data_IF_382514683987
#
_entry.id   IF_382514683987
#
_cell.length_a   1.000
_cell.length_b   1.000
_cell.length_c   1.000
_cell.angle_alpha   90.00
_cell.angle_beta   90.00
_cell.angle_gamma   90.00
#
_symmetry.space_group_name_H-M   'P 1'
#
loop_
_entity.id
_entity.type
_entity.pdbx_description
1 polymer ?
#
# COMPACT_ATOMS: atom_id res chain seq x y z
N UNK A 1 -4.48 -10.16 -10.46
CA UNK A 1 -3.51 -10.04 -10.92
C UNK A 1 -2.37 -9.17 -9.95
N UNK A 2 -2.97 -7.88 -9.97
CA UNK A 2 -2.39 -6.68 -8.79
C UNK A 2 -1.90 -7.28 -7.65
N UNK A 3 -2.67 -8.08 -6.81
CA UNK A 3 -2.07 -8.88 -5.53
C UNK A 3 -0.82 -9.60 -5.63
N UNK A 4 -0.63 -9.60 -6.80
CA UNK A 4 0.98 -10.45 -6.98
C UNK A 4 2.32 -9.75 -6.57
N UNK A 5 1.99 -8.75 -7.70
CA UNK A 5 2.73 -7.38 -7.27
C UNK A 5 3.29 -6.60 -6.54
N UNK A 6 2.04 -6.24 -6.05
CA UNK A 6 1.90 -5.91 -4.16
C UNK A 6 3.19 -6.57 -3.35
N UNK A 7 2.46 -8.07 -3.15
CA UNK A 7 3.43 -8.76 -2.32
C UNK A 7 4.40 -8.80 -2.53
N UNK A 8 5.15 -8.62 -4.23
CA UNK A 8 6.31 -9.01 -4.33
C UNK A 8 6.94 -7.62 -3.93
N UNK A 9 7.10 -6.53 -4.76
CA UNK A 9 7.12 -5.51 -3.38
C UNK A 9 7.35 -5.39 -2.93
N UNK A 10 6.59 -5.50 -1.49
CA UNK A 10 6.87 -5.91 -0.05
C UNK A 10 7.71 -6.91 0.54
N UNK A 11 7.81 -7.96 0.02
CA UNK A 11 8.83 -9.33 -0.01
C UNK A 11 10.26 -8.55 -0.05
N UNK A 12 10.58 -7.55 -1.01
CA UNK A 12 11.92 -6.84 -1.31
C UNK A 12 12.33 -6.10 -0.30
N UNK A 13 11.24 -5.17 0.74
CA UNK A 13 11.54 -4.29 1.94
C UNK A 13 12.56 -4.64 2.69
N UNK A 14 12.11 -6.09 3.22
CA UNK A 14 13.36 -6.78 4.07
C UNK A 14 14.94 -6.38 3.73
N UNK A 15 15.01 -7.27 2.76
CA UNK A 15 16.70 -7.81 2.18
C UNK A 15 17.00 -5.83 2.10
N UNK A 16 16.13 -5.09 1.25
CA UNK A 16 16.70 -4.03 1.04
C UNK A 16 17.16 -2.86 1.97
N UNK A 17 16.00 -3.34 3.19
CA UNK A 17 16.53 -2.38 4.42
C UNK A 17 17.51 -2.77 4.61
N UNK A 18 18.02 -3.62 5.03
CA UNK A 18 18.95 -4.70 5.57
C UNK A 18 20.47 -3.78 5.01
N UNK A 19 20.10 -3.26 3.52
CA UNK A 19 21.33 -3.16 2.73
C UNK A 19 21.52 -1.56 3.11
N UNK A 20 20.78 -0.97 3.94
CA UNK A 20 20.21 0.47 4.11
C UNK A 20 20.05 1.11 2.68
N UNK A 21 19.42 0.45 1.73
CA UNK A 21 18.77 0.85 0.20
C UNK A 21 17.68 1.34 0.82
N UNK A 22 17.50 2.42 1.26
CA UNK A 22 15.95 3.07 2.26
C UNK A 22 14.87 3.55 1.09
N UNK A 23 15.57 4.07 -0.42
CA UNK A 23 15.26 5.01 -0.91
C UNK A 23 14.45 3.62 -2.06
N UNK A 24 15.17 3.03 -2.50
CA UNK A 24 14.75 1.50 -2.99
C UNK A 24 13.18 0.61 -2.07
N UNK A 25 13.23 0.75 -1.12
CA UNK A 25 12.58 0.59 -0.37
C UNK A 25 11.27 1.34 -0.22
N UNK A 26 11.19 2.92 -0.59
CA UNK A 26 10.38 3.78 -0.50
C UNK A 26 9.65 4.09 -1.67
N UNK A 27 10.57 3.13 -3.11
CA UNK A 27 9.66 3.12 -4.36
C UNK A 27 9.18 1.90 -3.96
N UNK A 28 9.58 0.71 -3.82
CA UNK A 28 8.83 -0.33 -3.57
C UNK A 28 7.50 -0.47 -3.03
N UNK A 29 7.72 0.30 -1.37
CA UNK A 29 6.40 0.57 -0.52
C UNK A 29 5.49 1.34 -1.50
N UNK A 30 5.69 2.69 -2.13
CA UNK A 30 4.80 3.21 -3.39
C UNK A 30 3.88 2.01 -4.25
N UNK A 31 4.78 1.36 -5.38
CA UNK A 31 4.31 0.51 -6.26
C UNK A 31 3.70 -0.94 -5.21
N UNK A 32 3.92 -1.00 -4.20
CA UNK A 32 3.14 -1.86 -3.37
C UNK A 32 1.42 -1.27 -2.94
N UNK A 33 1.51 -0.22 -2.64
CA UNK A 33 0.48 1.05 -2.45
C UNK A 33 -0.51 1.23 -3.47
N UNK A 34 0.24 1.55 -4.19
CA UNK A 34 -0.71 1.79 -5.98
C UNK A 34 -1.44 0.12 -6.32
N UNK A 35 -0.84 -0.76 -6.07
CA UNK A 35 -1.08 -1.94 -7.02
C UNK A 35 -2.45 -2.65 -5.47
N UNK A 36 -2.28 -2.61 -4.49
CA UNK A 36 -2.83 -2.19 -3.31
C UNK A 36 -4.28 -1.52 -3.58
N UNK A 37 -4.02 -0.38 -3.54
CA UNK A 37 -5.15 0.29 -4.21
C UNK A 37 -6.06 0.51 -5.49
N UNK A 38 -5.25 -0.27 -6.28
CA UNK A 38 -6.33 -1.00 -7.46
C UNK A 38 -6.76 -1.66 -7.52
N UNK A 39 -6.43 -2.83 -6.22
CA UNK A 39 -7.24 -4.20 -5.93
C UNK A 39 -8.19 -3.62 -5.51
N UNK A 40 -8.14 -2.99 -4.38
CA UNK A 40 -9.20 -2.64 -3.69
C UNK A 40 -10.68 -2.00 -4.90
N UNK A 41 -10.27 -1.40 -5.85
CA UNK A 41 -11.32 -0.34 -6.41
C UNK A 41 -11.78 -1.49 -7.62
N UNK A 42 -10.82 -2.92 -8.19
CA UNK A 42 -11.44 -3.37 -8.82
C UNK A 42 -12.32 -4.62 -8.21
N UNK A 43 -11.85 -5.12 -6.66
CA UNK A 43 -12.79 -5.87 -6.02
C UNK A 43 -14.05 -5.30 -5.79
N UNK A 44 -14.12 -3.56 -5.37
CA UNK A 44 -15.43 -2.66 -5.59
C UNK A 44 -16.17 -2.76 -7.06
N UNK A 45 -15.68 -3.07 -8.29
CA UNK A 45 -16.07 -3.07 -9.63
C UNK A 45 -16.60 -1.24 -9.66
N UNK A 46 -15.52 -0.25 -9.14
CA UNK A 46 -14.87 0.68 -9.21
C UNK A 46 -13.77 1.29 -10.32
N UNK A 47 -13.89 2.25 -10.78
CA UNK A 47 -12.33 2.90 -11.44
C UNK A 47 -12.10 4.27 -11.14
N UNK A 48 -11.27 4.75 -10.72
CA UNK A 48 -11.02 5.83 -10.24
C UNK A 48 -10.07 6.26 -11.71
N UNK A 49 -9.86 7.49 -12.01
CA UNK A 49 -9.75 8.35 -13.12
C UNK A 49 -7.72 8.22 -12.82
N UNK A 50 -7.11 8.05 -11.28
CA UNK A 50 -5.78 8.15 -11.28
C UNK A 50 -5.60 7.36 -9.77
N UNK A 51 -4.48 6.29 -9.63
CA UNK A 51 -4.76 5.97 -8.35
C UNK A 51 -3.16 6.44 -7.37
N UNK A 52 -2.71 7.34 -7.53
CA UNK A 52 -2.25 8.51 -6.73
C UNK A 52 -3.16 9.87 -6.93
N UNK A 53 -4.38 10.01 -6.87
CA UNK A 53 -5.18 11.48 -7.04
C UNK A 53 -6.41 11.53 -5.63
N UNK A 54 -6.22 12.36 -5.47
CA UNK A 54 -7.97 12.26 -4.65
C UNK A 54 -7.95 11.57 -3.63
N UNK A 55 -7.19 10.65 -2.90
CA UNK A 55 -7.08 9.73 -2.27
C UNK A 55 -8.06 9.93 -1.06
N UNK A 56 -8.14 10.50 -0.20
CA UNK A 56 -8.64 10.69 0.77
C UNK A 56 -10.34 10.52 0.39
N UNK A 57 -11.21 11.32 -1.09
CA UNK A 57 -12.42 11.28 -1.66
C UNK A 57 -12.59 9.77 -2.62
N UNK A 58 -11.62 9.42 -2.52
CA UNK A 58 -11.61 7.91 -3.70
C UNK A 58 -11.95 7.19 -2.71
N UNK A 59 -11.13 7.16 -1.35
CA UNK A 59 -11.74 6.10 -0.08
C UNK A 59 -12.56 6.23 0.17
N UNK A 60 -12.87 7.42 0.61
CA UNK A 60 -14.17 8.04 1.64
C UNK A 60 -15.80 7.90 1.57
N UNK A 61 -15.59 8.18 -0.03
CA UNK A 61 -16.64 8.59 -0.85
C UNK A 61 -17.09 7.65 -1.84
N UNK A 62 -15.92 7.47 -2.85
CA UNK A 62 -16.50 6.48 -3.61
C UNK A 62 -16.20 5.04 -3.40
N UNK A 63 -15.06 4.91 -2.43
CA UNK A 63 -15.27 3.18 -1.95
C UNK A 63 -16.44 2.98 -0.79
N UNK A 64 -16.73 4.66 0.38
CA UNK A 64 -17.45 4.29 1.65
C UNK A 64 -16.69 3.55 2.66
N UNK A 65 -15.43 3.77 2.38
CA UNK A 65 -14.64 3.03 3.46
C UNK A 65 -13.39 4.23 3.74
N UNK A 66 -13.75 4.68 4.88
CA UNK A 66 -12.74 5.84 5.70
C UNK A 66 -11.95 5.43 6.46
N UNK A 67 -11.79 4.47 6.78
CA UNK A 67 -10.96 3.18 7.41
C UNK A 67 -9.55 3.35 7.00
N UNK A 68 -9.61 2.99 5.88
CA UNK A 68 -8.93 3.01 4.72
C UNK A 68 -7.83 4.07 4.56
N UNK A 69 -8.23 5.10 4.30
CA UNK A 69 -8.17 6.43 4.34
C UNK A 69 -6.64 6.58 5.65
N UNK A 70 -7.27 6.44 7.09
CA UNK A 70 -6.56 6.59 7.65
C UNK A 70 -5.18 5.51 8.07
N UNK A 71 -5.74 4.15 7.35
CA UNK A 71 -4.42 3.20 7.06
C UNK A 71 -3.69 3.90 6.50
N UNK A 72 -3.70 4.08 5.09
CA UNK A 72 -3.03 4.69 3.77
C UNK A 72 -2.05 5.70 4.10
N UNK A 73 -2.82 6.79 5.44
CA UNK A 73 -2.02 7.70 6.08
C UNK A 73 -0.64 7.32 6.64
N UNK A 74 -1.23 6.63 7.67
CA UNK A 74 -0.28 5.45 8.01
C UNK A 74 1.04 4.90 7.66
N UNK A 75 0.73 4.87 6.56
CA UNK A 75 1.70 3.85 5.89
C UNK A 75 2.50 4.84 4.97
N UNK A 76 1.95 5.81 4.86
CA UNK A 76 3.20 6.79 3.94
C UNK A 76 3.86 7.93 4.74
N UNK A 77 3.22 7.91 6.38
CA UNK A 77 3.99 8.45 7.39
C UNK A 77 4.78 7.82 7.83
N UNK A 78 6.24 8.13 7.21
CA UNK A 78 7.43 7.59 8.04
C UNK A 78 8.22 8.94 8.69
N UNK A 79 8.01 8.65 9.89
CA UNK A 79 8.67 9.60 10.88
C UNK A 79 10.60 9.64 10.38
N UNK A 80 11.20 8.53 10.19
CA UNK A 80 12.43 8.41 9.80
C UNK A 80 12.91 7.96 9.09
N UNK A 81 13.97 7.49 7.88
CA UNK A 81 14.11 6.48 7.23
C UNK A 81 14.87 5.23 7.74
N UNK A 82 14.42 4.22 8.23
CA UNK A 82 14.94 3.63 8.25
C UNK A 82 14.32 1.68 8.74
N UNK A 83 15.16 0.81 8.59
CA UNK A 83 15.00 -0.51 8.60
C UNK A 83 14.16 -1.01 8.95
N UNK A 84 13.54 -0.54 10.56
CA UNK A 84 12.71 -0.74 11.27
C UNK A 84 11.55 -0.23 10.86
N UNK A 85 11.19 0.53 10.53
CA UNK A 85 10.18 1.50 10.36
C UNK A 85 10.04 1.23 8.89
N UNK A 86 10.49 1.38 8.07
CA UNK A 86 10.06 0.39 6.73
C UNK A 86 9.65 -1.19 6.47
N UNK A 87 10.21 -1.96 7.44
CA UNK A 87 9.56 -2.93 7.52
C UNK A 87 8.04 -3.14 8.71
N UNK A 88 7.70 -2.11 9.38
CA UNK A 88 6.81 -1.92 9.99
C UNK A 88 5.97 -1.19 8.76
N UNK A 89 6.29 -0.52 8.15
CA UNK A 89 5.45 0.09 6.90
C UNK A 89 4.88 -1.41 6.12
N UNK A 90 5.63 -1.15 5.83
CA UNK A 90 5.43 -2.90 4.62
C UNK A 90 4.77 -3.73 5.60
N UNK A 91 4.75 -4.21 6.86
CA UNK A 91 3.69 -5.00 7.49
C UNK A 91 2.29 -4.63 7.71
N UNK A 92 2.50 -3.32 7.68
CA UNK A 92 1.05 -2.56 8.05
C UNK A 92 0.31 -2.99 6.18
N UNK A 93 0.93 -2.41 5.52
CA UNK A 93 0.27 -2.71 3.75
C UNK A 93 0.10 -3.69 3.65
N UNK A 94 0.73 -5.04 3.99
CA UNK A 94 0.60 -6.17 3.93
C UNK A 94 -0.41 -6.80 4.49
N UNK A 95 -1.19 -6.47 5.70
CA UNK A 95 -2.45 -6.89 6.36
C UNK A 95 -3.49 -5.93 5.89
N UNK A 96 -3.56 -4.74 5.01
CA UNK A 96 -4.86 -4.40 4.20
C UNK A 96 -4.91 -5.31 2.88
N UNK A 97 -3.78 -5.76 2.08
CA UNK A 97 -3.63 -6.51 1.14
C UNK A 97 -4.35 -7.31 1.19
N UNK A 98 -3.81 -8.53 2.50
CA UNK A 98 -4.71 -10.04 2.53
C UNK A 98 -6.16 -9.63 3.08
N UNK A 99 -6.62 -8.27 3.42
CA UNK A 99 -8.28 -8.38 3.91
C UNK A 99 -8.36 -8.35 2.50
N UNK A 100 -8.09 -7.75 1.03
CA UNK A 100 -8.89 -7.48 -0.24
C UNK A 100 -8.75 -9.16 -0.89
N UNK A 101 -7.48 -10.13 -0.33
CA UNK A 101 -7.60 -11.53 -0.91
C UNK A 101 -8.25 -12.57 -0.54
N UNK A 102 -9.04 -12.07 0.43
CA UNK A 102 -10.02 -13.20 1.55
C UNK A 102 -11.20 -12.68 0.85
N UNK A 103 -10.95 -11.72 0.31
CA UNK A 103 -12.92 -11.18 -0.28
C UNK A 103 -13.82 -11.60 -1.90
N UNK A 104 -12.06 -12.19 -2.53
CA UNK A 104 -11.99 -12.74 -3.53
C UNK A 104 -12.46 -14.12 -3.93
#
# INVERSE_FOLDING_TARGET
MGLKFARNYLNHIPPYSQCSLYFQCLKRLHHAFEETFQALFIAARRYPIAYDKWIEEQVSEILGRTEFYTFFVQVVTLPQLDAQILQEKASLLASVLDTVDRKR
#
